data_IF_726989423228
#
_entry.id   IF_726989423228
#
_cell.length_a   1.000
_cell.length_b   1.000
_cell.length_c   1.000
_cell.angle_alpha   90.00
_cell.angle_beta   90.00
_cell.angle_gamma   90.00
#
_symmetry.space_group_name_H-M   'P 1'
#
loop_
_entity.id
_entity.type
_entity.pdbx_description
1 polymer ?
#
# COMPACT_ATOMS: atom_id res chain seq x y z
N UNK A 1 -24.54 28.24 29.00
CA UNK A 1 -23.15 29.11 28.53
C UNK A 1 -23.05 29.87 28.03
N UNK A 2 -22.45 31.07 28.43
CA UNK A 2 -22.01 32.80 27.71
C UNK A 2 -21.48 32.76 26.66
N UNK A 3 -21.79 33.13 25.70
CA UNK A 3 -21.40 33.49 24.25
C UNK A 3 -19.11 33.34 24.63
N UNK A 4 -19.01 34.24 25.67
CA UNK A 4 -17.58 34.33 25.97
C UNK A 4 -17.09 33.17 26.21
N UNK A 5 -17.40 32.22 26.72
CA UNK A 5 -17.16 30.72 26.92
C UNK A 5 -16.85 30.08 25.93
N UNK A 6 -17.67 30.17 25.13
CA UNK A 6 -17.62 29.43 23.54
C UNK A 6 -16.27 30.18 22.93
N UNK A 7 -16.35 31.51 22.82
CA UNK A 7 -15.27 31.65 22.24
C UNK A 7 -14.02 31.52 22.59
N UNK A 8 -13.73 31.33 24.16
CA UNK A 8 -12.88 31.04 24.61
C UNK A 8 -12.32 29.29 24.45
N UNK A 9 -13.33 28.40 24.73
CA UNK A 9 -13.27 27.59 24.33
C UNK A 9 -12.83 27.29 22.43
N UNK A 10 -13.36 27.47 21.58
CA UNK A 10 -12.58 27.40 20.18
C UNK A 10 -11.28 27.77 20.20
N UNK A 11 -11.09 29.16 20.80
CA UNK A 11 -9.59 29.47 20.55
C UNK A 11 -8.85 28.80 21.71
N UNK A 12 -9.04 27.92 22.61
CA UNK A 12 -7.81 27.20 23.26
C UNK A 12 -7.70 25.87 21.92
N UNK A 13 -8.72 25.56 21.24
CA UNK A 13 -8.82 23.90 20.54
C UNK A 13 -8.03 24.45 19.42
N UNK A 14 -8.21 25.92 19.31
CA UNK A 14 -7.21 26.21 17.77
C UNK A 14 -5.41 26.58 18.54
N UNK A 15 -5.67 26.93 19.05
CA UNK A 15 -3.67 26.79 19.87
C UNK A 15 -3.30 25.22 20.29
N UNK A 16 -4.20 24.35 20.96
CA UNK A 16 -4.11 23.40 20.87
C UNK A 16 -3.42 22.11 19.64
N UNK A 17 -4.66 22.19 18.56
CA UNK A 17 -4.39 22.33 17.41
C UNK A 17 -3.31 22.94 16.89
N UNK A 18 -3.13 24.11 16.40
CA UNK A 18 -1.58 24.21 15.99
C UNK A 18 -0.34 24.13 16.81
N UNK A 19 -0.13 23.71 18.17
CA UNK A 19 0.71 23.02 18.70
C UNK A 19 0.88 21.57 18.19
N UNK A 20 -0.21 20.72 18.51
CA UNK A 20 -0.20 19.24 17.46
C UNK A 20 0.45 19.29 16.49
N UNK A 21 -0.39 20.54 15.62
CA UNK A 21 0.48 20.16 13.95
C UNK A 21 1.83 20.42 14.23
N UNK A 22 2.68 21.51 14.70
CA UNK A 22 3.96 22.08 14.55
C UNK A 22 4.78 20.78 15.52
N UNK A 23 4.32 19.98 16.32
CA UNK A 23 5.23 18.95 16.90
C UNK A 23 5.41 18.37 15.80
N UNK A 24 4.36 17.89 15.06
CA UNK A 24 4.27 16.84 14.03
C UNK A 24 5.45 16.97 12.61
N UNK A 25 6.05 18.30 12.64
CA UNK A 25 6.96 18.78 11.74
C UNK A 25 6.90 20.05 11.33
N UNK A 26 7.37 20.91 11.10
CA UNK A 26 7.25 22.32 10.61
C UNK A 26 8.30 23.01 9.45
N UNK A 27 7.82 23.50 8.24
CA UNK A 27 8.41 24.19 7.93
C UNK A 27 8.73 25.52 8.34
N UNK A 28 10.06 26.37 8.08
CA UNK A 28 10.55 27.66 8.45
C UNK A 28 10.39 28.29 6.95
N UNK A 29 9.72 29.40 7.45
CA UNK A 29 9.73 30.53 6.28
C UNK A 29 10.12 31.94 6.63
N UNK A 30 10.47 32.25 6.11
CA UNK A 30 10.68 34.45 6.04
C UNK A 30 9.39 34.93 5.29
N UNK A 31 8.67 35.51 6.32
CA UNK A 31 7.92 35.97 5.81
C UNK A 31 7.74 37.19 5.20
N UNK A 32 6.99 38.49 4.40
CA UNK A 32 7.32 39.28 3.83
C UNK A 32 8.38 40.65 4.54
N UNK A 33 7.69 40.68 5.90
CA UNK A 33 7.82 41.34 6.72
C UNK A 33 9.50 41.15 7.34
N UNK A 34 10.37 40.23 7.32
CA UNK A 34 11.61 40.00 7.75
C UNK A 34 11.68 38.68 8.48
N UNK A 35 10.18 38.31 9.40
CA UNK A 35 9.90 37.48 10.68
C UNK A 35 10.16 36.53 10.00
N UNK A 36 10.62 35.76 10.38
CA UNK A 36 10.81 33.88 10.21
C UNK A 36 9.53 32.90 11.43
N UNK A 37 8.93 32.29 10.64
CA UNK A 37 7.37 32.01 11.45
C UNK A 37 7.79 30.64 10.59
N UNK A 38 7.42 29.86 11.55
CA UNK A 38 7.67 28.38 12.04
C UNK A 38 5.79 28.27 11.39
N UNK A 39 5.90 27.16 10.08
CA UNK A 39 4.48 26.74 9.59
C UNK A 39 4.27 25.00 9.80
N UNK A 40 3.39 24.59 10.20
CA UNK A 40 3.40 23.17 10.49
C UNK A 40 3.83 22.48 9.23
N UNK A 41 4.40 21.25 8.90
CA UNK A 41 4.48 20.65 7.59
C UNK A 41 3.65 20.42 7.15
N UNK A 42 2.79 20.46 5.71
CA UNK A 42 1.73 19.88 5.14
C UNK A 42 1.87 18.24 4.47
N UNK A 43 1.48 17.64 5.80
CA UNK A 43 1.68 16.26 5.49
C UNK A 43 1.07 15.98 4.35
N UNK A 44 1.57 15.67 3.15
CA UNK A 44 0.95 15.09 1.88
C UNK A 44 0.66 13.52 2.30
N UNK A 45 -0.49 13.46 3.03
CA UNK A 45 -1.50 11.31 3.06
C UNK A 45 -1.90 10.96 1.45
N UNK A 46 -0.36 10.73 0.66
CA UNK A 46 -1.01 9.42 -0.55
C UNK A 46 -1.31 8.63 -0.13
N UNK A 47 -2.86 8.63 -0.46
CA UNK A 47 -3.72 6.71 -0.05
C UNK A 47 -2.76 5.60 -1.22
N UNK A 48 -2.03 4.84 -0.42
CA UNK A 48 -1.31 3.85 -0.81
C UNK A 48 -1.97 2.77 -1.14
N UNK A 49 -3.56 2.81 -0.46
CA UNK A 49 -4.13 1.57 -1.02
C UNK A 49 -4.68 0.89 -2.66
N UNK A 50 -4.45 1.97 -3.52
CA UNK A 50 -5.13 1.73 -4.86
C UNK A 50 -4.12 1.47 -5.56
N UNK A 51 -2.63 1.91 -5.34
CA UNK A 51 -1.35 1.37 -6.29
C UNK A 51 -0.75 0.13 -5.44
N UNK A 52 -1.37 -0.31 -4.08
CA UNK A 52 -1.19 -1.74 -3.43
C UNK A 52 -2.26 -2.83 -4.09
N UNK A 53 -3.71 -2.41 -4.19
CA UNK A 53 -4.21 -3.29 -5.15
C UNK A 53 -3.86 -3.50 -6.21
N UNK A 54 -3.77 -2.60 -7.03
CA UNK A 54 -3.34 -2.82 -8.51
C UNK A 54 -2.09 -3.40 -8.62
N UNK A 55 -1.09 -3.58 -7.70
CA UNK A 55 0.26 -4.64 -7.70
C UNK A 55 -0.18 -5.60 -7.53
N UNK A 56 -0.92 -5.94 -6.38
CA UNK A 56 -1.55 -7.20 -6.16
C UNK A 56 -2.28 -7.92 -7.41
N UNK A 57 -3.49 -7.33 -8.14
CA UNK A 57 -4.18 -7.99 -8.42
C UNK A 57 -3.54 -8.02 -10.45
N UNK A 58 -2.12 -7.48 -10.51
CA UNK A 58 -1.30 -7.60 -11.64
C UNK A 58 -0.28 -9.08 -11.66
N UNK A 59 -0.01 -9.26 -10.19
CA UNK A 59 0.50 -10.39 -9.61
C UNK A 59 -0.45 -11.00 -9.72
N UNK A 60 -1.39 -11.43 -9.39
CA UNK A 60 -2.19 -12.68 -9.51
C UNK A 60 -2.39 -13.11 -11.04
N UNK A 61 -3.18 -11.62 -11.51
CA UNK A 61 -3.25 -12.39 -12.93
C UNK A 61 -1.73 -12.95 -13.98
N UNK A 62 -1.08 -12.39 -13.56
CA UNK A 62 0.60 -13.04 -14.00
C UNK A 62 0.36 -14.40 -13.49
N UNK A 63 0.02 -14.86 -12.28
CA UNK A 63 0.25 -16.27 -12.07
C UNK A 63 -0.52 -17.15 -12.73
N UNK A 64 -1.81 -16.71 -12.59
CA UNK A 64 -2.90 -17.47 -13.48
C UNK A 64 -2.52 -17.28 -14.81
N UNK A 65 -2.22 -16.50 -15.51
CA UNK A 65 -1.33 -16.66 -17.09
C UNK A 65 -0.35 -17.66 -17.04
N UNK A 66 0.64 -17.46 -16.52
CA UNK A 66 1.43 -18.81 -16.58
C UNK A 66 0.84 -19.93 -16.26
N UNK A 67 0.25 -20.44 -15.42
CA UNK A 67 -0.37 -21.25 -14.98
C UNK A 67 -1.18 -21.93 -16.11
N UNK A 68 -2.30 -21.53 -16.47
CA UNK A 68 -2.78 -21.22 -18.14
C UNK A 68 -2.07 -21.87 -19.41
N UNK A 69 -0.83 -21.17 -19.81
CA UNK A 69 -0.38 -21.49 -20.67
C UNK A 69 0.73 -22.14 -20.39
N UNK A 70 1.26 -23.20 -19.44
CA UNK A 70 2.84 -23.92 -19.38
C UNK A 70 1.81 -25.54 -19.18
N UNK A 71 0.20 -24.66 -18.64
CA UNK A 71 -0.55 -26.38 -18.23
C UNK A 71 0.13 -26.95 -16.94
N UNK A 72 -1.16 -27.64 -15.75
CA UNK A 72 -0.87 -28.26 -14.95
C UNK A 72 0.30 -29.34 -14.75
N UNK A 73 0.84 -30.08 -15.78
CA UNK A 73 2.19 -30.84 -15.86
C UNK A 73 3.27 -30.34 -15.93
N UNK A 74 3.49 -28.80 -16.55
CA UNK A 74 4.97 -28.42 -16.31
C UNK A 74 4.86 -27.29 -15.53
N UNK A 75 3.71 -26.67 -14.94
CA UNK A 75 3.70 -25.89 -13.64
C UNK A 75 4.51 -26.42 -12.56
N UNK A 76 3.58 -27.96 -12.24
CA UNK A 76 4.61 -29.07 -11.47
C UNK A 76 5.73 -29.25 -10.83
N UNK A 77 6.57 -29.42 -12.36
CA UNK A 77 7.77 -29.59 -12.40
C UNK A 77 8.24 -28.57 -12.39
N UNK A 78 8.41 -27.36 -12.51
CA UNK A 78 8.81 -25.85 -12.30
C UNK A 78 9.08 -25.96 -11.03
N UNK A 79 7.75 -26.27 -10.21
CA UNK A 79 7.31 -25.86 -8.78
C UNK A 79 8.38 -26.58 -7.90
N UNK A 80 8.96 -27.95 -8.05
CA UNK A 80 9.66 -29.02 -7.71
C UNK A 80 11.32 -28.16 -7.89
N UNK A 81 11.42 -28.24 -9.07
CA UNK A 81 12.70 -27.08 -9.27
C UNK A 81 12.64 -25.85 -8.62
N UNK A 82 12.01 -24.79 -8.39
CA UNK A 82 12.22 -24.03 -7.75
C UNK A 82 12.11 -23.69 -5.99
N UNK A 83 11.65 -25.02 -5.24
CA UNK A 83 11.40 -25.72 -4.00
C UNK A 83 12.88 -26.39 -3.55
N UNK A 84 13.75 -26.23 -5.03
CA UNK A 84 15.38 -27.04 -4.78
C UNK A 84 16.27 -25.97 -4.72
N UNK A 85 15.54 -25.13 -5.37
CA UNK A 85 16.48 -23.52 -5.12
C UNK A 85 17.05 -22.82 -3.92
N UNK A 86 17.39 -21.41 -4.31
CA UNK A 86 17.48 -20.78 -3.07
C UNK A 86 16.80 -20.02 -2.26
N UNK A 87 16.85 -19.26 -1.21
CA UNK A 87 16.22 -18.72 -0.72
C UNK A 87 14.63 -18.05 -0.92
N UNK A 88 15.35 -17.24 -2.04
CA UNK A 88 14.16 -16.64 -2.84
C UNK A 88 13.40 -17.36 -3.77
N UNK A 89 13.90 -18.32 -4.81
CA UNK A 89 13.17 -19.65 -5.18
C UNK A 89 12.36 -20.15 -3.94
N UNK A 90 12.72 -20.62 -3.25
CA UNK A 90 11.70 -21.37 -1.99
C UNK A 90 10.51 -20.46 -1.60
N UNK A 91 10.76 -18.85 -1.27
CA UNK A 91 10.07 -18.41 -1.20
C UNK A 91 8.81 -18.14 -2.22
N UNK A 92 9.34 -18.29 -3.63
CA UNK A 92 8.33 -18.28 -4.75
C UNK A 92 7.92 -19.20 -4.62
N UNK A 93 8.23 -20.10 -4.56
CA UNK A 93 7.69 -21.89 -4.56
C UNK A 93 6.49 -21.75 -4.04
N UNK A 94 6.68 -21.20 -2.20
CA UNK A 94 5.87 -21.13 -1.06
C UNK A 94 4.40 -20.35 -1.96
N UNK A 95 4.95 -19.10 -2.65
CA UNK A 95 3.60 -17.82 -3.26
C UNK A 95 2.78 -18.77 -3.91
N UNK A 96 3.99 -19.87 -4.98
CA UNK A 96 3.58 -20.38 -6.04
C UNK A 96 2.65 -21.40 -5.66
N UNK A 97 2.66 -22.43 -4.47
CA UNK A 97 2.03 -23.45 -4.25
C UNK A 97 0.18 -23.49 -4.80
N UNK A 98 -0.10 -24.25 -5.57
CA UNK A 98 -1.41 -24.64 -5.81
C UNK A 98 -2.50 -24.60 -4.99
N UNK A 99 -2.94 -23.32 -4.81
CA UNK A 99 -4.62 -23.40 -3.77
C UNK A 99 -5.57 -24.14 -4.26
N UNK A 100 -6.32 -24.57 -3.99
CA UNK A 100 -7.72 -25.05 -4.75
C UNK A 100 -8.54 -23.70 -5.47
N UNK A 101 -8.41 -23.15 -4.97
CA UNK A 101 -9.35 -21.67 -6.06
C UNK A 101 -8.01 -21.64 -7.07
N UNK A 102 -7.22 -21.56 -7.14
CA UNK A 102 -6.33 -21.56 -8.18
C UNK A 102 -6.42 -22.07 -9.15
N UNK A 103 -6.78 -23.78 -9.14
CA UNK A 103 -7.08 -24.81 -9.73
C UNK A 103 -8.19 -24.70 -10.18
N UNK A 104 -9.68 -24.19 -9.59
CA UNK A 104 -10.93 -24.03 -10.00
C UNK A 104 -10.79 -22.54 -11.27
N UNK A 105 -10.10 -21.72 -11.02
CA UNK A 105 -10.10 -20.63 -11.94
C UNK A 105 -9.62 -20.96 -12.57
N UNK A 106 -8.49 -21.88 -13.10
CA UNK A 106 -7.53 -22.43 -14.27
C UNK A 106 -8.26 -22.87 -15.19
N UNK A 107 -9.11 -23.77 -14.97
CA UNK A 107 -10.14 -24.89 -15.80
C UNK A 107 -11.14 -23.76 -16.38
N UNK A 108 -11.61 -22.41 -15.29
CA UNK A 108 -12.67 -21.54 -16.16
C UNK A 108 -12.06 -20.70 -16.96
N UNK A 109 -10.65 -20.50 -17.41
CA UNK A 109 -9.89 -19.47 -17.78
C UNK A 109 -9.87 -20.31 -19.28
N UNK A 110 -10.47 -20.18 -20.67
CA UNK A 110 -9.96 -20.74 -21.68
C UNK A 110 -8.21 -20.17 -22.45
N UNK A 111 -7.50 -21.08 -22.53
CA UNK A 111 -5.90 -20.66 -23.13
C UNK A 111 -6.75 -19.71 -24.42
N UNK A 112 -6.00 -18.54 -23.74
CA UNK A 112 -5.86 -17.41 -24.47
C UNK A 112 -4.32 -17.36 -25.60
N UNK A 113 -4.79 -18.12 -26.36
CA UNK A 113 -3.58 -17.71 -27.78
C UNK A 113 -3.58 -16.54 -28.30
#
# INVERSE_FOLDING_TARGET
>A
MTEGSRDFAARHQRIRNRHRRLAGGYVTRLNANGVIEHRPARRVNVPLAAPLAILVATFLGLRILLLSQLGAAQYSHHLNMLSQGGLAERIGAALLTPDPVTEAVAEMVPAVL
#
